data_IF_804810436946
#
_entry.id   IF_804810436946
#
_cell.length_a   1.000
_cell.length_b   1.000
_cell.length_c   1.000
_cell.angle_alpha   90.00
_cell.angle_beta   90.00
_cell.angle_gamma   90.00
#
_symmetry.space_group_name_H-M   'P 1'
#
loop_
_entity.id
_entity.type
_entity.pdbx_description
1 polymer ?
#
# COMPACT_ATOMS: atom_id res chain seq x y z
N UNK A 1 -6.45 9.50 -16.23
CA UNK A 1 -7.44 10.47 -15.46
C UNK A 1 -6.62 11.59 -14.00
N UNK A 2 -6.72 12.22 -13.43
CA UNK A 2 -6.67 12.57 -12.51
C UNK A 2 -7.71 12.53 -11.20
N UNK A 3 -7.27 11.81 -10.29
CA UNK A 3 -8.02 11.38 -9.14
C UNK A 3 -8.89 12.14 -8.53
N UNK A 4 -9.59 11.88 -7.72
CA UNK A 4 -10.84 13.00 -6.84
C UNK A 4 -9.94 14.02 -5.75
N UNK A 5 -8.93 13.68 -5.50
CA UNK A 5 -7.86 13.64 -4.72
C UNK A 5 -6.67 14.95 -5.29
N UNK A 6 -6.47 14.57 -6.28
CA UNK A 6 -5.16 15.59 -6.93
C UNK A 6 -4.77 16.97 -6.77
N UNK A 7 -6.33 17.37 -6.50
CA UNK A 7 -5.93 18.87 -6.38
C UNK A 7 -5.85 19.53 -5.02
N UNK A 8 -5.75 18.23 -4.28
CA UNK A 8 -5.39 18.38 -2.51
C UNK A 8 -3.96 18.10 -2.62
N UNK A 9 -3.19 17.51 -3.29
CA UNK A 9 -1.93 16.60 -3.42
C UNK A 9 -0.90 18.02 -3.22
N UNK A 10 -0.27 17.79 -1.90
CA UNK A 10 0.98 18.90 -1.50
C UNK A 10 1.85 18.96 -2.42
N UNK A 11 2.13 20.20 -3.43
CA UNK A 11 3.80 20.16 -3.76
C UNK A 11 4.89 20.19 -3.06
N UNK A 12 5.89 20.17 -3.74
CA UNK A 12 7.01 19.46 -3.35
C UNK A 12 7.66 20.06 -2.28
N UNK A 13 7.43 21.27 -2.30
CA UNK A 13 8.11 21.54 -0.70
C UNK A 13 7.16 21.54 0.69
N UNK A 14 5.73 21.86 0.07
CA UNK A 14 5.02 21.48 1.30
C UNK A 14 5.01 19.81 1.96
N UNK A 15 5.16 19.12 0.89
CA UNK A 15 5.57 17.66 0.82
C UNK A 15 6.63 17.37 1.52
N UNK A 16 7.98 17.74 1.09
CA UNK A 16 9.30 18.02 2.31
C UNK A 16 8.99 18.30 3.74
N UNK A 17 8.12 19.50 3.82
CA UNK A 17 7.74 20.11 5.25
C UNK A 17 7.13 19.16 5.77
N UNK A 18 6.03 18.50 4.99
CA UNK A 18 5.05 17.43 5.61
C UNK A 18 6.10 16.14 6.32
N UNK A 19 6.68 15.50 5.49
CA UNK A 19 7.59 14.76 5.74
C UNK A 19 8.78 14.46 6.65
N UNK A 20 9.18 15.63 6.50
CA UNK A 20 10.45 16.47 7.48
C UNK A 20 9.78 16.74 9.21
N UNK A 21 8.60 17.45 9.34
CA UNK A 21 7.78 17.70 10.72
C UNK A 21 7.50 15.99 10.90
N UNK A 22 7.08 15.32 10.25
CA UNK A 22 7.02 14.14 11.12
C UNK A 22 8.09 13.27 11.91
N UNK A 23 9.51 13.55 10.79
CA UNK A 23 10.46 12.82 11.75
C UNK A 23 11.10 13.71 12.79
N UNK A 24 11.18 15.04 12.53
CA UNK A 24 10.87 15.98 13.99
C UNK A 24 10.17 15.84 15.29
N UNK A 25 9.03 15.53 14.81
CA UNK A 25 8.25 15.12 15.78
C UNK A 25 8.52 13.38 16.09
N UNK A 26 9.17 12.96 15.49
CA UNK A 26 9.60 11.39 16.31
C UNK A 26 11.10 11.44 16.64
N UNK A 27 11.39 13.15 16.90
CA UNK A 27 12.50 12.70 17.41
C UNK A 27 12.10 13.79 18.65
N UNK A 28 11.26 14.53 18.68
CA UNK A 28 10.94 15.46 19.60
C UNK A 28 10.10 14.72 20.93
N UNK A 29 9.15 13.58 20.45
CA UNK A 29 8.27 12.26 21.44
C UNK A 29 9.32 11.33 21.86
N UNK A 30 10.68 10.78 21.44
CA UNK A 30 11.42 9.88 22.05
C UNK A 30 11.89 10.71 23.45
N UNK A 31 12.20 11.47 24.00
CA UNK A 31 12.45 12.13 25.04
C UNK A 31 11.23 11.68 26.21
N UNK A 32 10.32 11.19 25.64
CA UNK A 32 8.70 11.52 26.31
C UNK A 32 8.53 9.72 26.27
N UNK A 33 8.82 8.91 25.43
CA UNK A 33 8.68 7.90 25.23
C UNK A 33 8.69 7.33 24.23
N UNK A 34 8.31 6.04 23.42
CA UNK A 34 8.25 5.59 22.04
C UNK A 34 7.38 6.12 21.10
N UNK A 35 8.17 6.70 19.77
CA UNK A 35 7.30 7.43 18.97
C UNK A 35 7.21 5.96 17.67
N UNK A 36 5.85 6.09 17.53
CA UNK A 36 4.80 4.93 16.13
C UNK A 36 4.99 5.73 15.21
N UNK A 37 5.48 4.67 14.10
CA UNK A 37 4.90 5.65 12.54
C UNK A 37 4.41 4.02 11.82
N UNK A 38 3.34 4.45 11.38
CA UNK A 38 2.45 3.18 10.83
C UNK A 38 2.58 3.75 9.26
N UNK A 39 2.74 2.52 8.64
CA UNK A 39 2.65 2.18 7.16
C UNK A 39 1.96 1.41 6.76
N UNK A 40 1.25 1.76 6.06
CA UNK A 40 -0.19 0.23 5.01
C UNK A 40 1.39 0.12 4.42
N UNK A 41 0.89 -1.00 3.40
CA UNK A 41 2.03 -1.56 2.54
C UNK A 41 1.52 -1.17 1.08
N UNK A 42 0.43 -2.22 0.60
CA UNK A 42 -0.47 -2.20 -0.84
C UNK A 42 -0.82 -0.61 -1.40
N UNK A 43 -0.03 0.39 -2.36
CA UNK A 43 -0.50 1.83 -2.57
C UNK A 43 0.03 2.37 -1.71
N UNK A 44 0.68 1.88 -0.77
CA UNK A 44 1.33 3.07 0.24
C UNK A 44 3.20 3.15 0.08
N UNK A 45 3.55 1.79 0.49
CA UNK A 45 4.77 1.56 0.75
C UNK A 45 5.38 0.93 -0.59
N UNK A 46 4.21 -0.10 -1.64
CA UNK A 46 4.50 -0.85 -2.46
C UNK A 46 3.46 -0.78 -3.54
N UNK A 47 4.11 -0.36 -4.52
CA UNK A 47 3.25 -0.65 -5.76
C UNK A 47 2.95 -2.36 -6.71
N UNK A 48 1.74 -2.87 -6.06
CA UNK A 48 1.71 -3.95 -6.64
C UNK A 48 1.31 -4.29 -8.14
N UNK A 49 0.98 -3.24 -8.66
CA UNK A 49 0.77 -3.35 -10.27
C UNK A 49 1.64 -4.19 -11.17
N UNK A 50 3.16 -4.34 -10.56
CA UNK A 50 3.99 -5.71 -11.18
C UNK A 50 3.56 -6.64 -10.40
N UNK A 51 3.27 -6.77 -9.66
CA UNK A 51 2.58 -8.81 -9.16
C UNK A 51 1.08 -8.53 -10.26
N UNK A 52 0.37 -7.52 -10.43
CA UNK A 52 -1.32 -8.15 -11.33
C UNK A 52 -0.16 -8.10 -12.63
N UNK A 53 1.03 -7.48 -13.04
CA UNK A 53 1.59 -7.80 -14.61
C UNK A 53 1.81 -8.98 -14.81
N UNK A 54 2.67 -9.79 -13.91
CA UNK A 54 3.05 -10.91 -13.80
C UNK A 54 2.13 -12.28 -13.64
N UNK A 55 1.30 -11.82 -13.23
CA UNK A 55 -0.22 -12.59 -12.86
C UNK A 55 -0.67 -13.06 -14.41
N UNK A 56 -0.70 -11.45 -15.17
CA UNK A 56 -1.33 -11.71 -16.44
C UNK A 56 -0.94 -12.61 -17.43
N UNK A 57 0.88 -12.42 -17.51
CA UNK A 57 1.76 -13.09 -17.84
C UNK A 57 1.60 -14.51 -18.00
N UNK A 58 1.33 -14.83 -16.92
CA UNK A 58 0.71 -15.90 -16.46
C UNK A 58 -0.15 -16.87 -16.95
N UNK A 59 -1.39 -15.75 -16.93
CA UNK A 59 -2.57 -16.14 -17.60
C UNK A 59 -2.95 -16.48 -19.23
N UNK A 60 -1.59 -15.35 -19.52
CA UNK A 60 -1.19 -15.05 -21.22
C UNK A 60 -1.15 -16.58 -21.68
N UNK A 61 -0.02 -17.80 -20.66
CA UNK A 61 0.65 -18.72 -20.76
C UNK A 61 -0.55 -19.75 -20.76
N UNK A 62 -1.47 -19.67 -19.74
CA UNK A 62 -2.31 -20.68 -19.63
C UNK A 62 -3.61 -20.71 -21.16
N UNK A 63 -3.90 -19.41 -21.54
CA UNK A 63 -4.33 -19.22 -22.65
C UNK A 63 -3.98 -19.35 -23.58
N UNK A 64 -2.89 -19.54 -24.06
CA UNK A 64 -2.43 -19.20 -25.25
C UNK A 64 -3.15 -20.17 -26.31
N UNK A 65 -3.30 -21.49 -26.25
CA UNK A 65 -4.04 -22.63 -27.15
C UNK A 65 -5.40 -22.35 -27.60
N UNK A 66 -6.56 -22.22 -26.17
CA UNK A 66 -7.47 -21.73 -25.83
C UNK A 66 -7.98 -20.58 -26.56
N UNK A 67 -7.81 -19.31 -25.65
CA UNK A 67 -8.48 -18.27 -26.13
C UNK A 67 -6.89 -17.32 -26.47
N UNK A 68 -6.34 -17.29 -28.13
CA UNK A 68 -5.15 -16.90 -28.41
C UNK A 68 -4.78 -15.68 -28.13
N UNK A 69 -6.16 -14.66 -28.83
CA UNK A 69 -6.37 -13.45 -28.99
C UNK A 69 -6.42 -12.43 -27.42
N UNK A 70 -7.32 -13.33 -26.61
CA UNK A 70 -7.00 -13.05 -24.79
C UNK A 70 -5.79 -12.92 -24.24
N UNK A 71 -5.72 -14.46 -25.21
CA UNK A 71 -3.41 -14.64 -24.60
C UNK A 71 -2.75 -13.37 -25.29
N UNK A 72 -2.57 -12.79 -26.05
CA UNK A 72 -1.80 -11.94 -26.87
C UNK A 72 -2.04 -10.41 -26.00
N UNK A 73 -3.36 -10.16 -25.39
CA UNK A 73 -3.98 -9.17 -24.84
C UNK A 73 -2.90 -9.03 -23.65
N UNK A 74 -3.13 -10.16 -22.13
CA UNK A 74 -2.59 -10.11 -21.44
C UNK A 74 -1.29 -10.68 -21.31
N UNK A 75 -0.11 -11.08 -22.33
CA UNK A 75 1.20 -11.69 -22.51
C UNK A 75 2.00 -9.49 -22.85
N UNK A 76 0.94 -8.62 -23.11
CA UNK A 76 1.30 -7.62 -23.47
C UNK A 76 1.15 -6.39 -22.65
N UNK A 77 0.20 -6.67 -21.46
CA UNK A 77 0.14 -6.25 -20.43
C UNK A 77 1.33 -5.40 -19.75
N UNK A 78 1.24 -4.24 -19.38
CA UNK A 78 2.48 -3.18 -18.52
C UNK A 78 1.72 -2.59 -17.28
N UNK A 79 2.63 -2.18 -16.25
CA UNK A 79 1.99 -1.32 -14.83
C UNK A 79 0.73 -0.30 -15.27
N UNK A 80 1.21 0.73 -16.26
CA UNK A 80 0.58 1.26 -16.92
C UNK A 80 -0.81 1.31 -17.53
N UNK A 81 -1.09 0.06 -17.50
CA UNK A 81 -2.36 -0.41 -17.82
C UNK A 81 -3.07 -1.20 -16.59
N UNK A 82 -2.73 -1.21 -15.63
CA UNK A 82 -3.04 -1.64 -14.14
C UNK A 82 -3.66 -0.47 -13.38
N UNK A 83 -5.33 -0.72 -13.09
CA UNK A 83 -5.39 0.16 -12.09
C UNK A 83 -6.52 -0.84 -11.00
N UNK A 84 -7.30 -0.37 -10.28
CA UNK A 84 -7.71 -1.09 -8.89
C UNK A 84 -7.97 -2.76 -9.16
N UNK A 85 -8.90 -2.44 -10.13
CA UNK A 85 -10.21 -3.94 -10.20
C UNK A 85 -9.76 -5.06 -11.54
N UNK A 86 -9.44 -6.10 -11.10
CA UNK A 86 -8.66 -6.96 -11.98
C UNK A 86 -9.76 -7.16 -13.14
N UNK A 87 -11.05 -7.50 -13.29
CA UNK A 87 -11.42 -7.19 -14.65
C UNK A 87 -11.69 -5.73 -15.21
N UNK A 88 -11.63 -5.06 -14.72
CA UNK A 88 -11.35 -3.76 -14.89
C UNK A 88 -10.38 -3.73 -16.21
N UNK A 89 -8.85 -4.40 -15.73
CA UNK A 89 -7.73 -3.93 -15.90
C UNK A 89 -8.39 -4.88 -17.66
N UNK A 90 -8.57 -6.05 -17.53
CA UNK A 90 -9.09 -7.54 -18.59
C UNK A 90 -9.77 -6.72 -19.46
N UNK A 91 -10.68 -5.48 -19.24
CA UNK A 91 -11.49 -5.07 -20.45
C UNK A 91 -10.92 -3.84 -20.60
N UNK A 92 -9.66 -3.13 -20.20
CA UNK A 92 -8.79 -2.22 -20.63
C UNK A 92 -8.10 -2.71 -21.69
N UNK A 93 -7.58 -3.78 -21.29
CA UNK A 93 -6.55 -4.86 -22.44
C UNK A 93 -7.16 -5.25 -23.40
N UNK A 94 -8.46 -5.53 -23.67
CA UNK A 94 -9.32 -6.08 -24.82
C UNK A 94 -9.99 -6.82 -24.27
N UNK A 95 -9.97 -8.06 -23.31
CA UNK A 95 -10.47 -9.34 -23.04
C UNK A 95 -12.35 -8.80 -22.81
N UNK A 96 -13.16 -8.39 -23.42
CA UNK A 96 -14.30 -8.37 -23.47
C UNK A 96 -15.50 -9.38 -22.99
N UNK A 97 -15.13 -10.52 -23.87
CA UNK A 97 -16.13 -11.93 -22.87
C UNK A 97 -15.95 -11.96 -21.54
N UNK A 98 -17.47 -12.08 -21.35
CA UNK A 98 -18.01 -12.08 -19.67
C UNK A 98 -16.92 -13.43 -18.73
N UNK A 99 -17.09 -15.39 -19.83
CA UNK A 99 -16.69 -15.83 -19.41
C UNK A 99 -15.42 -16.20 -18.95
N UNK A 100 -14.42 -15.26 -19.59
CA UNK A 100 -12.84 -14.88 -19.78
C UNK A 100 -12.80 -14.11 -18.32
N UNK A 101 -13.89 -13.00 -18.07
CA UNK A 101 -13.81 -12.60 -17.32
C UNK A 101 -13.68 -13.09 -15.59
N UNK A 102 -14.60 -14.54 -15.27
CA UNK A 102 -14.70 -14.91 -13.88
C UNK A 102 -13.84 -16.15 -13.89
N UNK A 103 -13.10 -16.15 -15.05
CA UNK A 103 -12.26 -17.56 -15.89
C UNK A 103 -10.68 -16.86 -14.73
N UNK A 104 -10.35 -15.32 -15.68
CA UNK A 104 -8.89 -14.58 -15.63
C UNK A 104 -9.22 -14.59 -14.06
N UNK A 105 -10.69 -13.81 -13.51
CA UNK A 105 -10.59 -13.19 -11.78
C UNK A 105 -10.12 -14.45 -10.86
N UNK A 106 -10.51 -15.77 -11.06
CA UNK A 106 -10.09 -16.80 -10.05
C UNK A 106 -9.10 -16.85 -10.58
N UNK A 107 -8.57 -17.32 -11.20
CA UNK A 107 -6.98 -17.00 -11.76
C UNK A 107 -6.29 -16.18 -10.89
N UNK A 108 -6.42 -15.09 -10.97
CA UNK A 108 -5.91 -14.24 -10.09
C UNK A 108 -6.15 -14.24 -8.47
N UNK A 109 -7.18 -14.05 -8.48
CA UNK A 109 -7.35 -14.88 -6.96
C UNK A 109 -6.85 -15.98 -6.61
N UNK A 110 -6.35 -16.78 -7.21
CA UNK A 110 -5.37 -17.92 -6.60
C UNK A 110 -4.19 -17.46 -6.68
N UNK A 111 -3.48 -16.11 -6.85
CA UNK A 111 -2.29 -16.14 -7.06
C UNK A 111 -2.16 -14.77 -6.49
N UNK A 112 -2.59 -13.70 -6.32
CA UNK A 112 -2.34 -12.43 -6.43
C UNK A 112 -2.59 -12.42 -4.58
N UNK A 113 -3.13 -12.91 -3.72
CA UNK A 113 -2.97 -13.05 -1.98
C UNK A 113 -1.96 -14.73 -1.81
N UNK A 114 -0.90 -14.85 -2.42
CA UNK A 114 -0.32 -15.76 -2.39
C UNK A 114 1.41 -15.04 -2.35
N UNK A 115 2.00 -15.52 -0.92
CA UNK A 115 3.29 -15.41 -0.71
C UNK A 115 4.41 -15.17 -2.04
N UNK A 116 4.08 -16.42 -2.54
CA UNK A 116 5.06 -16.28 -3.92
C UNK A 116 4.87 -15.20 -5.19
N UNK A 117 3.99 -14.56 -5.07
CA UNK A 117 3.74 -13.58 -6.33
C UNK A 117 4.22 -12.35 -5.73
N UNK A 118 4.16 -11.84 -4.24
CA UNK A 118 4.47 -10.78 -3.68
C UNK A 118 5.90 -10.15 -3.83
N UNK A 119 6.84 -11.03 -4.35
CA UNK A 119 8.29 -10.33 -4.57
C UNK A 119 8.54 -9.38 -5.99
N UNK A 120 6.79 -9.45 -6.60
CA UNK A 120 6.86 -8.76 -7.71
C UNK A 120 6.65 -7.22 -8.07
N UNK A 121 6.31 -7.37 -6.50
CA UNK A 121 5.95 -5.78 -5.73
C UNK A 121 7.20 -4.83 -5.91
N UNK A 122 7.19 -3.57 -5.68
CA UNK A 122 8.03 -2.55 -6.59
C UNK A 122 7.46 -1.70 -5.15
N UNK A 123 8.90 -0.90 -4.55
CA UNK A 123 8.82 0.09 -4.13
C UNK A 123 8.15 1.54 -4.72
N UNK A 124 7.44 2.40 -4.17
CA UNK A 124 6.90 3.64 -4.33
C UNK A 124 8.18 5.06 -3.93
N UNK A 125 8.05 5.58 -4.96
CA UNK A 125 9.35 6.37 -5.05
C UNK A 125 9.45 7.03 -3.96
N UNK A 126 10.94 6.76 -3.19
CA UNK A 126 10.96 7.44 -1.67
C UNK A 126 11.00 6.75 -0.78
N UNK A 127 9.86 6.07 -0.66
CA UNK A 127 9.26 4.98 0.37
C UNK A 127 10.43 4.78 0.93
N UNK A 128 11.38 3.34 0.72
CA UNK A 128 12.18 2.83 1.67
C UNK A 128 13.24 4.54 2.49
N UNK A 129 13.62 5.39 1.66
CA UNK A 129 14.28 6.43 2.16
C UNK A 129 14.04 6.59 3.41
N UNK A 130 12.89 7.04 3.35
CA UNK A 130 11.54 8.02 4.47
C UNK A 130 11.70 7.01 4.99
N UNK A 131 11.16 5.78 5.72
CA UNK A 131 10.94 4.84 6.47
C UNK A 131 12.11 4.44 6.72
N UNK A 132 13.20 4.56 6.28
CA UNK A 132 14.70 4.57 6.96
C UNK A 132 15.02 5.73 7.67
N UNK A 133 14.64 6.87 7.09
CA UNK A 133 15.34 7.99 8.16
C UNK A 133 13.99 8.28 9.64
N UNK A 134 12.82 7.95 9.67
CA UNK A 134 12.06 7.81 10.64
C UNK A 134 12.43 7.02 11.66
N UNK A 135 12.63 5.36 10.89
CA UNK A 135 13.46 4.83 12.03
C UNK A 135 14.81 5.17 12.49
N UNK A 136 15.68 5.43 11.85
CA UNK A 136 16.73 6.66 12.45
C UNK A 136 16.43 7.27 13.37
N UNK A 137 15.75 8.17 13.11
CA UNK A 137 15.26 9.22 13.94
C UNK A 137 14.62 8.37 15.26
N UNK A 138 14.31 7.42 15.42
CA UNK A 138 14.05 6.33 16.45
C UNK A 138 12.51 5.94 16.78
N UNK A 139 11.65 6.00 15.53
CA UNK A 139 10.76 5.44 15.64
C UNK A 139 10.47 4.18 15.63
N UNK A 140 9.74 3.36 16.33
CA UNK A 140 8.81 1.88 15.93
C UNK A 140 8.35 2.32 14.68
N UNK A 141 8.74 1.46 13.90
CA UNK A 141 7.79 1.28 12.62
C UNK A 141 6.95 0.01 12.75
N UNK A 142 5.46 0.81 12.13
CA UNK A 142 4.11 -0.51 11.93
C UNK A 142 4.21 -0.77 10.93
N UNK A 143 4.42 -1.68 10.31
CA UNK A 143 3.87 -2.33 8.40
C UNK A 143 2.41 -2.73 9.15
N UNK A 144 1.27 -2.16 8.88
CA UNK A 144 0.34 -2.27 9.20
C UNK A 144 -0.61 -2.32 7.88
N UNK A 145 -0.96 -3.57 7.75
CA UNK A 145 -1.08 -4.57 6.12
C UNK A 145 -2.84 -5.24 6.25
N UNK A 146 -3.67 -5.19 4.94
CA UNK A 146 -4.52 -5.95 4.92
C UNK A 146 -4.31 -7.25 3.94
N UNK A 147 -2.93 -7.90 4.02
CA UNK A 147 -2.39 -9.04 3.88
C UNK A 147 -2.61 -9.70 4.83
N UNK A 148 -2.91 -11.27 4.59
CA UNK A 148 -3.37 -12.11 5.81
C UNK A 148 -1.61 -12.86 6.10
N UNK A 149 -1.97 -13.48 7.28
CA UNK A 149 -0.99 -14.03 7.82
C UNK A 149 -0.85 -15.25 7.41
N UNK A 150 -2.43 -16.42 7.17
CA UNK A 150 -1.69 -17.76 6.21
C UNK A 150 -1.22 -18.01 4.78
N UNK A 151 -1.49 -16.52 4.16
CA UNK A 151 -1.32 -16.78 2.95
C UNK A 151 -0.13 -15.76 2.43
N UNK A 152 0.10 -14.64 2.55
CA UNK A 152 0.77 -13.39 2.47
C UNK A 152 2.11 -13.00 3.48
N UNK A 153 2.11 -13.33 5.01
CA UNK A 153 2.98 -12.98 6.12
C UNK A 153 4.49 -13.38 5.86
N UNK A 154 4.86 -14.41 5.02
CA UNK A 154 6.24 -14.61 4.35
C UNK A 154 6.71 -14.33 3.15
N UNK A 155 6.02 -13.54 2.24
CA UNK A 155 6.45 -13.26 1.29
C UNK A 155 6.33 -11.25 1.83
N UNK A 156 5.51 -10.94 2.20
CA UNK A 156 5.48 -9.76 3.20
C UNK A 156 6.88 -9.01 3.51
N UNK A 157 7.15 -10.19 4.54
CA UNK A 157 8.37 -9.80 5.26
C UNK A 157 9.85 -9.82 4.15
N UNK A 158 9.75 -11.17 3.38
CA UNK A 158 10.61 -11.15 2.40
C UNK A 158 10.92 -10.16 1.37
N UNK A 159 9.87 -9.16 0.92
CA UNK A 159 9.61 -7.99 0.00
C UNK A 159 9.67 -6.93 0.50
N UNK A 160 9.43 -6.92 2.12
CA UNK A 160 10.25 -5.64 3.07
C UNK A 160 11.54 -5.94 2.84
N UNK A 161 12.46 -6.98 3.52
CA UNK A 161 13.71 -7.35 3.37
C UNK A 161 14.39 -7.05 1.92
N UNK A 162 13.80 -7.69 0.78
CA UNK A 162 14.98 -7.29 -0.25
C UNK A 162 14.81 -6.10 -0.72
N UNK A 163 13.41 -5.41 -0.99
CA UNK A 163 13.57 -4.10 -1.08
C UNK A 163 14.45 -2.75 0.26
N UNK A 164 14.81 -3.66 1.18
CA UNK A 164 15.56 -2.97 2.13
C UNK A 164 15.10 -2.09 2.75
N UNK A 165 13.91 -2.41 3.35
CA UNK A 165 12.99 -1.74 3.84
C UNK A 165 13.84 -2.21 5.35
N UNK A 166 13.46 -1.46 6.82
CA UNK A 166 13.92 -1.97 8.32
C UNK A 166 13.41 -2.67 8.86
N UNK A 167 13.29 -4.45 8.75
CA UNK A 167 12.29 -5.62 9.24
C UNK A 167 12.98 -6.29 9.68
N UNK A 168 12.37 -7.24 10.90
CA UNK A 168 13.14 -8.15 11.58
C UNK A 168 14.16 -7.37 12.42
N UNK A 169 14.57 -6.00 12.91
CA UNK A 169 14.94 -5.75 13.94
C UNK A 169 14.28 -4.82 14.60
N UNK A 170 14.85 -4.89 15.64
CA UNK A 170 14.33 -4.19 16.83
C UNK A 170 13.49 -2.81 16.45
N UNK A 171 12.62 -2.82 17.10
CA UNK A 171 11.45 -1.12 16.86
C UNK A 171 10.73 -1.27 15.64
N UNK A 172 10.89 -2.76 14.80
CA UNK A 172 10.25 -3.37 13.79
C UNK A 172 8.99 -4.17 13.84
N UNK A 173 7.78 -3.92 13.70
CA UNK A 173 6.60 -4.86 13.89
C UNK A 173 5.58 -5.04 12.51
N UNK A 174 5.63 -6.29 11.77
CA UNK A 174 4.98 -6.57 10.58
C UNK A 174 3.77 -6.98 11.52
N UNK A 175 2.18 -6.09 11.13
CA UNK A 175 0.83 -6.36 11.25
C UNK A 175 0.11 -6.81 10.30
N UNK A 176 -0.30 -8.39 10.26
CA UNK A 176 -1.37 -8.38 9.12
C UNK A 176 -2.64 -9.38 9.57
N UNK A 177 -3.52 -9.40 8.67
CA UNK A 177 -4.63 -10.08 9.30
C UNK A 177 -4.77 -11.00 9.67
N UNK A 178 -5.45 -11.84 11.12
CA UNK A 178 -4.82 -13.12 11.27
C UNK A 178 -5.48 -14.22 9.99
N UNK A 179 -6.78 -13.86 9.36
CA UNK A 179 -7.22 -14.74 8.35
C UNK A 179 -7.81 -13.78 7.09
N UNK A 180 -7.43 -14.35 5.80
CA UNK A 180 -8.30 -13.78 4.81
C UNK A 180 -9.66 -13.26 4.80
N UNK A 181 -10.38 -13.86 5.41
CA UNK A 181 -11.98 -13.86 5.35
C UNK A 181 -12.55 -11.97 6.23
N UNK A 182 -11.37 -12.03 7.23
CA UNK A 182 -11.36 -10.75 7.88
C UNK A 182 -11.48 -9.35 6.88
N UNK A 183 -12.64 -8.32 7.12
CA UNK A 183 -12.25 -7.40 6.59
C UNK A 183 -11.08 -6.11 6.53
N UNK A 184 -10.50 -5.78 5.93
CA UNK A 184 -9.42 -5.00 5.83
C UNK A 184 -9.59 -4.06 6.88
N UNK A 185 -10.99 -3.07 6.83
CA UNK A 185 -11.57 -1.83 7.84
C UNK A 185 -11.63 -2.53 8.98
N UNK A 186 -12.20 -3.76 9.07
CA UNK A 186 -12.67 -4.27 10.17
C UNK A 186 -11.46 -4.46 11.47
N UNK A 187 -10.17 -5.18 10.73
CA UNK A 187 -9.11 -5.23 11.26
C UNK A 187 -8.06 -4.00 11.23
N UNK A 188 -8.07 -3.23 10.73
CA UNK A 188 -7.26 -1.85 10.86
C UNK A 188 -8.40 -1.22 11.90
N UNK A 189 -9.49 -0.89 11.90
CA UNK A 189 -10.20 -0.39 13.49
C UNK A 189 -10.10 -1.06 14.60
N UNK A 190 -9.88 -2.37 14.78
CA UNK A 190 -9.60 -3.24 16.19
C UNK A 190 -7.70 -3.04 16.49
N UNK A 191 -7.05 -2.98 15.38
CA UNK A 191 -5.33 -2.64 15.35
C UNK A 191 -5.24 -1.27 15.66
N UNK A 192 -5.75 -0.22 15.48
CA UNK A 192 -5.24 1.09 15.98
C UNK A 192 -4.94 1.74 16.68
N UNK A 193 -6.04 1.53 17.69
CA UNK A 193 -6.24 1.65 19.03
C UNK A 193 -5.36 0.94 19.71
N UNK A 194 -5.06 0.11 19.60
CA UNK A 194 -4.05 -1.06 20.31
C UNK A 194 -1.98 -0.48 19.95
N UNK A 195 -1.95 0.32 19.00
CA UNK A 195 -1.30 0.85 18.34
C UNK A 195 -0.37 1.48 19.95
N UNK A 196 -1.14 1.78 20.65
CA UNK A 196 -0.70 2.71 21.70
C UNK A 196 0.42 1.87 22.53
N UNK A 197 0.26 0.66 22.85
CA UNK A 197 0.65 0.32 23.59
C UNK A 197 2.38 -0.17 23.13
N UNK A 198 2.54 0.31 21.66
CA UNK A 198 3.79 0.50 21.19
C UNK A 198 4.18 1.83 21.51
N UNK A 199 3.83 2.64 21.94
CA UNK A 199 4.05 4.22 22.26
C UNK A 199 2.86 5.30 21.89
N UNK A 200 3.61 6.41 21.24
CA UNK A 200 2.56 7.60 20.85
C UNK A 200 2.70 7.66 18.98
N UNK A 201 1.53 7.39 18.49
CA UNK A 201 1.18 6.95 16.90
C UNK A 201 1.54 8.74 16.69
N UNK A 202 2.53 8.86 16.02
CA UNK A 202 3.47 10.36 15.49
C UNK A 202 2.84 10.64 13.80
N UNK A 203 2.60 9.63 13.18
CA UNK A 203 2.11 9.63 11.53
C UNK A 203 1.51 7.98 11.55
N UNK A 204 0.69 8.55 10.19
CA UNK A 204 -0.11 6.69 9.80
C UNK A 204 -0.25 7.42 8.52
N UNK A 205 0.16 6.44 7.60
CA UNK A 205 0.19 6.19 5.88
C UNK A 205 -0.32 5.33 5.39
N UNK A 206 -1.67 5.68 4.80
CA UNK A 206 -2.28 4.92 4.30
C UNK A 206 -3.23 5.30 2.76
N UNK A 207 -3.26 4.17 1.38
CA UNK A 207 -3.52 4.83 0.59
C UNK A 207 -5.00 4.88 0.46
N UNK A 208 -6.36 4.35 1.46
CA UNK A 208 -7.55 3.88 1.36
C UNK A 208 -8.03 5.88 2.63
N UNK A 209 -8.70 6.03 2.22
CA UNK A 209 -9.04 7.51 2.35
C UNK A 209 -10.01 6.98 3.77
N UNK A 210 -11.17 5.88 4.12
CA UNK A 210 -11.35 5.20 5.29
C UNK A 210 -10.44 5.15 6.48
N UNK A 211 -9.46 4.72 5.71
CA UNK A 211 -8.07 4.17 6.90
C UNK A 211 -7.35 5.23 7.25
N UNK A 212 -7.15 6.32 6.77
CA UNK A 212 -6.75 7.66 7.03
C UNK A 212 -7.72 8.77 8.25
N UNK A 213 -9.00 8.54 8.09
CA UNK A 213 -9.43 8.77 8.86
C UNK A 213 -9.63 7.94 10.05
N UNK A 214 -9.54 6.91 9.93
CA UNK A 214 -9.62 6.10 11.22
C UNK A 214 -8.46 6.14 12.19
N UNK A 215 -7.55 6.43 11.59
CA UNK A 215 -6.05 6.59 12.35
C UNK A 215 -6.20 8.27 12.95
N UNK A 216 -6.92 9.00 11.98
CA UNK A 216 -7.09 10.59 12.94
C UNK A 216 -7.96 10.34 14.08
N UNK A 217 -8.84 9.82 14.07
CA UNK A 217 -10.01 9.61 14.75
C UNK A 217 -9.20 8.40 16.12
N UNK A 218 -8.32 7.55 15.66
CA UNK A 218 -7.75 6.50 16.88
C UNK A 218 -6.63 7.49 17.85
N UNK A 219 -5.91 8.29 16.94
CA UNK A 219 -5.02 8.89 17.20
C UNK A 219 -5.08 10.48 16.71
N UNK A 220 -5.80 11.36 17.73
CA UNK A 220 -5.93 12.67 17.15
C UNK A 220 -5.11 13.67 16.87
N UNK A 221 -3.91 13.64 17.96
CA UNK A 221 -2.81 14.23 17.36
C UNK A 221 -1.79 13.80 16.35
N UNK A 222 -1.90 12.61 15.84
CA UNK A 222 -1.25 12.29 14.69
C UNK A 222 -0.91 12.75 13.53
N UNK A 223 -0.24 12.90 12.81
CA UNK A 223 -0.49 12.87 11.37
C UNK A 223 -1.31 12.00 10.52
N UNK A 224 -2.13 12.02 9.96
CA UNK A 224 -2.60 11.23 9.08
C UNK A 224 -2.39 11.41 6.93
N UNK A 225 -1.79 10.99 6.78
CA UNK A 225 -1.10 10.82 5.15
C UNK A 225 -1.53 10.20 4.00
N UNK A 226 -2.81 10.94 3.38
CA UNK A 226 -3.10 9.41 2.35
C UNK A 226 -2.22 9.68 1.01
N UNK A 227 -1.88 8.30 0.13
CA UNK A 227 -0.88 8.35 -0.80
C UNK A 227 -1.98 8.21 -1.93
N UNK A 228 -1.85 9.35 -2.53
CA UNK A 228 -3.29 9.01 -3.91
C UNK A 228 -2.81 8.45 -4.87
N UNK A 229 -2.85 7.04 -4.78
CA UNK A 229 -2.07 6.43 -5.44
C UNK A 229 -3.52 5.33 -6.06
N UNK A 230 -2.94 4.02 -5.38
CA UNK A 230 -4.28 2.92 -6.20
C UNK A 230 -5.58 3.13 -4.90
N UNK A 231 -6.91 2.99 -4.72
CA UNK A 231 -7.52 3.14 -3.48
C UNK A 231 -8.56 2.56 -4.15
N UNK A 232 -9.78 1.52 -3.29
CA UNK A 232 -10.79 1.43 -3.74
C UNK A 232 -11.77 2.16 -4.08
N UNK A 233 -13.00 2.04 -5.65
CA UNK A 233 -13.70 2.78 -6.27
C UNK A 233 -14.76 3.57 -5.16
N UNK A 234 -15.12 4.86 -5.66
CA UNK A 234 -15.97 5.57 -4.69
C UNK A 234 -15.55 5.80 -2.89
N UNK A 235 -14.32 6.40 -3.25
CA UNK A 235 -14.07 6.76 -1.75
C UNK A 235 -14.46 7.50 -0.88
N UNK A 236 -14.51 7.62 0.36
CA UNK A 236 -15.63 8.29 1.32
C UNK A 236 -14.15 9.65 1.06
N UNK A 237 -14.90 10.92 1.41
CA UNK A 237 -14.08 11.98 1.88
C UNK A 237 -12.94 11.63 2.91
N UNK A 238 -12.12 12.66 2.77
CA UNK A 238 -11.06 12.60 3.54
C UNK A 238 -11.25 13.60 4.86
N UNK A 239 -10.96 13.32 6.25
CA UNK A 239 -10.75 14.05 7.43
C UNK A 239 -10.18 15.33 6.57
N UNK A 240 -10.69 16.86 7.20
CA UNK A 240 -9.92 17.73 6.74
C UNK A 240 -8.65 17.73 7.12
N UNK A 241 -8.05 17.59 8.28
CA UNK A 241 -6.60 17.37 8.77
C UNK A 241 -5.99 16.31 8.24
N UNK A 242 -6.37 15.39 7.48
CA UNK A 242 -5.52 14.65 6.15
C UNK A 242 -4.71 16.01 5.37
N UNK A 243 -3.57 15.08 5.15
CA UNK A 243 -2.38 15.16 3.78
C UNK A 243 -2.34 14.69 2.68
N UNK A 244 -2.11 14.64 1.74
CA UNK A 244 -2.22 13.86 0.15
C UNK A 244 -1.04 14.44 -0.45
N UNK A 245 -0.20 12.94 -0.49
CA UNK A 245 0.88 12.96 -1.44
C UNK A 245 0.66 11.79 -3.03
N UNK A 246 1.68 12.02 -3.14
CA UNK A 246 1.78 11.13 -4.24
C UNK A 246 2.75 10.09 -4.27
N UNK A 247 4.00 10.16 -3.65
CA UNK A 247 5.42 9.34 -3.84
C UNK A 247 5.69 10.15 -2.10
N UNK A 248 7.00 10.00 -1.83
CA UNK A 248 7.71 9.81 -0.68
C UNK A 248 9.05 10.62 -1.59
N UNK A 249 9.12 10.56 -2.31
CA UNK A 249 10.00 11.08 -3.23
C UNK A 249 10.13 12.53 -2.86
N UNK A 250 11.28 13.80 -2.49
CA UNK A 250 11.49 14.69 -1.70
C UNK A 250 12.46 15.70 -3.17
N UNK A 251 12.87 15.06 -4.13
CA UNK A 251 12.99 15.73 -5.57
C UNK A 251 12.38 16.07 -7.02
N UNK A 252 11.14 15.15 -7.03
CA UNK A 252 10.26 15.48 -7.40
C UNK A 252 9.00 15.86 -7.39
N UNK A 253 8.27 17.09 -8.36
CA UNK A 253 7.16 17.48 -8.09
C UNK A 253 6.25 16.17 -9.16
N UNK A 254 5.09 15.91 -8.33
CA UNK A 254 4.46 14.44 -8.60
C UNK A 254 3.04 14.81 -9.01
#
# INVERSE_FOLDING_TARGET
MSTPFFQQRLHLAERVALLDSVVDRVRAQIARGPAVVVFDLDGTLMDNRPRVVAILHELALAWWAIHPVASAACAHATADDIGYGFIANLKRLGVVDPALHDEGLAFWKARFFQDPHVKHDVEISGARAYVKACYAAGAVIVYLTGRDLPNMALGSFASLRDLGFPIGVIGTELVVKPTFEMPDAEFKRAVAPELRRLGTVVAAFDNEPANVNLFLEAHPASHGVFLDTQYAPDPCALDPRARVIASFDLTLDS
#
